data_IF_894342198050
#
_entry.id   IF_894342198050
#
_cell.length_a   1.000
_cell.length_b   1.000
_cell.length_c   1.000
_cell.angle_alpha   90.00
_cell.angle_beta   90.00
_cell.angle_gamma   90.00
#
_symmetry.space_group_name_H-M   'P 1'
#
loop_
_entity.id
_entity.type
_entity.pdbx_description
1 polymer ?
#
# COMPACT_ATOMS: atom_id res chain seq x y z
N UNK A 1 -23.65 4.30 -31.54
CA UNK A 1 -23.62 3.50 -32.97
C UNK A 1 -22.00 2.87 -33.01
N UNK A 2 -21.64 1.82 -32.94
CA UNK A 2 -20.57 1.29 -33.36
C UNK A 2 -19.95 1.26 -34.45
N UNK A 3 -18.61 1.29 -34.86
CA UNK A 3 -18.27 0.86 -36.19
C UNK A 3 -17.52 -0.73 -35.94
N UNK A 4 -18.61 -1.63 -36.79
CA UNK A 4 -17.73 -3.19 -36.48
C UNK A 4 -16.41 -2.91 -37.63
N UNK A 5 -15.76 -4.23 -37.79
CA UNK A 5 -14.93 -4.27 -38.54
C UNK A 5 -15.02 -4.57 -39.91
N UNK A 6 -15.65 -4.42 -40.16
CA UNK A 6 -16.03 -5.15 -41.62
C UNK A 6 -16.57 -3.42 -42.14
N UNK A 7 -16.82 -2.31 -41.23
CA UNK A 7 -17.62 -0.89 -41.63
C UNK A 7 -18.14 -0.75 -41.20
N UNK A 8 -19.50 -1.25 -41.17
CA UNK A 8 -20.81 -1.52 -40.74
C UNK A 8 -21.50 -0.75 -39.54
N UNK A 9 -22.25 0.24 -39.28
CA UNK A 9 -22.84 0.87 -38.35
C UNK A 9 -24.04 -0.21 -37.58
N UNK A 10 -23.27 -0.33 -36.52
CA UNK A 10 -24.13 -1.56 -35.27
C UNK A 10 -24.89 -0.65 -34.35
N UNK A 11 -26.20 -0.55 -34.20
CA UNK A 11 -26.74 0.36 -33.36
C UNK A 11 -26.58 -0.44 -31.74
N UNK A 12 -26.06 -0.41 -30.89
CA UNK A 12 -25.52 -0.99 -29.23
C UNK A 12 -26.41 -0.27 -28.83
N UNK A 13 -27.47 -0.55 -27.45
CA UNK A 13 -28.20 0.06 -26.31
C UNK A 13 -26.74 0.50 -25.31
N UNK A 14 -26.75 1.80 -25.02
CA UNK A 14 -25.68 2.21 -23.98
C UNK A 14 -26.18 1.13 -22.74
N UNK A 15 -26.45 0.48 -22.56
CA UNK A 15 -27.55 -0.25 -21.36
C UNK A 15 -26.14 -1.38 -21.33
N UNK A 16 -26.41 -2.16 -22.87
CA UNK A 16 -25.73 -2.95 -23.05
C UNK A 16 -23.88 -3.23 -22.99
N UNK A 17 -23.91 -1.60 -23.84
CA UNK A 17 -22.31 -1.39 -23.67
C UNK A 17 -21.69 -1.13 -22.02
N UNK A 18 -22.74 -0.41 -21.05
CA UNK A 18 -22.42 -0.55 -19.51
C UNK A 18 -22.75 -1.79 -18.87
N UNK A 19 -23.05 -2.81 -19.15
CA UNK A 19 -23.05 -4.03 -18.70
C UNK A 19 -21.79 -4.72 -19.23
N UNK A 20 -21.50 -4.25 -20.35
CA UNK A 20 -19.90 -5.44 -20.87
C UNK A 20 -19.06 -4.77 -20.28
N UNK A 21 -19.03 -3.58 -20.61
CA UNK A 21 -18.34 -2.90 -19.30
C UNK A 21 -17.90 -2.85 -18.41
N UNK A 22 -18.83 -3.50 -17.72
CA UNK A 22 -19.23 -3.73 -15.88
C UNK A 22 -18.79 -5.45 -15.67
N UNK A 23 -19.21 -6.07 -16.48
CA UNK A 23 -19.11 -7.12 -16.78
C UNK A 23 -17.18 -7.32 -16.77
N UNK A 24 -16.05 -7.29 -17.65
CA UNK A 24 -15.05 -7.00 -18.20
C UNK A 24 -14.62 -6.73 -16.70
N UNK A 25 -15.05 -5.51 -16.40
CA UNK A 25 -13.75 -4.95 -14.81
C UNK A 25 -14.50 -6.04 -13.46
N UNK A 26 -15.66 -6.69 -13.93
CA UNK A 26 -15.78 -7.41 -12.57
C UNK A 26 -15.06 -8.84 -12.78
N UNK A 27 -14.48 -9.15 -13.91
CA UNK A 27 -13.94 -10.22 -14.14
C UNK A 27 -12.22 -10.66 -14.30
N UNK A 28 -11.57 -9.30 -13.96
CA UNK A 28 -10.57 -8.80 -14.20
C UNK A 28 -9.91 -9.51 -12.97
N UNK A 29 -8.79 -10.38 -13.09
CA UNK A 29 -8.33 -10.93 -12.28
C UNK A 29 -7.06 -10.20 -11.05
N UNK A 30 -6.52 -8.51 -11.74
CA UNK A 30 -6.14 -7.76 -10.98
C UNK A 30 -7.17 -7.35 -9.77
N UNK A 31 -8.22 -7.05 -10.18
CA UNK A 31 -9.43 -6.63 -9.50
C UNK A 31 -10.15 -7.50 -8.17
N UNK A 32 -10.06 -9.00 -9.02
CA UNK A 32 -10.85 -9.86 -7.84
C UNK A 32 -10.12 -10.58 -7.24
N UNK A 33 -8.42 -10.10 -7.00
CA UNK A 33 -7.41 -11.08 -6.13
C UNK A 33 -7.50 -12.53 -6.07
N UNK A 34 -6.78 -12.99 -5.07
CA UNK A 34 -6.62 -14.28 -4.90
C UNK A 34 -7.77 -14.78 -3.69
N UNK A 35 -8.39 -15.90 -4.28
CA UNK A 35 -9.37 -16.72 -3.46
C UNK A 35 -8.64 -17.28 -1.96
N UNK A 36 -9.42 -17.23 -1.47
CA UNK A 36 -9.24 -17.90 0.28
C UNK A 36 -7.96 -17.18 0.82
N UNK A 37 -7.34 -16.10 0.51
CA UNK A 37 -6.32 -15.44 1.39
C UNK A 37 -7.04 -14.03 2.04
N UNK A 38 -6.50 -13.74 2.64
CA UNK A 38 -6.56 -12.36 3.86
C UNK A 38 -4.93 -12.11 4.08
N UNK A 39 -4.21 -11.17 3.24
CA UNK A 39 -3.32 -10.63 3.48
C UNK A 39 -3.09 -9.17 5.05
N UNK A 40 -1.99 -9.77 5.27
CA UNK A 40 -1.69 -8.61 6.90
C UNK A 40 -0.14 -8.66 6.70
N UNK A 41 0.16 -7.16 7.31
CA UNK A 41 1.72 -6.74 7.56
C UNK A 41 1.94 -6.85 9.24
N UNK A 42 2.80 -6.90 9.43
CA UNK A 42 2.78 -6.78 10.59
C UNK A 42 4.02 -5.90 11.05
N UNK A 43 4.69 -4.77 11.64
CA UNK A 43 5.48 -3.82 11.57
C UNK A 43 6.57 -3.70 12.60
N UNK A 44 7.56 -3.93 13.19
CA UNK A 44 8.06 -4.14 14.25
C UNK A 44 8.83 -2.76 14.76
N UNK A 45 8.27 -2.26 15.55
CA UNK A 45 9.09 -0.51 16.00
C UNK A 45 10.36 -0.51 16.21
N UNK A 46 10.24 -1.96 17.47
CA UNK A 46 11.84 -1.89 17.96
C UNK A 46 12.78 -2.52 17.17
N UNK A 47 12.41 -2.46 15.95
CA UNK A 47 13.95 -3.00 15.02
C UNK A 47 14.15 -2.30 13.80
N UNK A 48 12.81 -1.13 13.62
CA UNK A 48 13.47 -0.17 12.56
C UNK A 48 14.21 0.67 13.23
N UNK A 49 15.48 1.03 12.40
CA UNK A 49 16.25 1.72 12.35
C UNK A 49 16.72 2.83 11.07
N UNK A 50 15.75 3.39 10.52
CA UNK A 50 15.42 4.52 9.49
C UNK A 50 16.52 4.21 8.81
N UNK A 51 16.60 3.04 8.12
CA UNK A 51 17.49 2.65 7.28
C UNK A 51 16.92 3.27 5.54
N UNK A 52 15.71 3.05 5.50
CA UNK A 52 14.80 3.80 4.52
C UNK A 52 14.79 2.60 2.79
N UNK A 53 15.63 1.75 3.37
CA UNK A 53 15.32 0.89 2.05
C UNK A 53 14.25 0.31 1.57
N UNK A 54 13.41 0.21 2.29
CA UNK A 54 11.95 -0.13 2.28
C UNK A 54 11.08 1.05 1.47
N UNK A 55 11.52 2.26 1.96
CA UNK A 55 11.04 3.76 0.96
C UNK A 55 11.53 2.98 -0.62
N UNK A 56 12.76 3.25 -0.45
CA UNK A 56 13.35 3.17 -2.22
C UNK A 56 13.10 2.19 -2.76
N UNK A 57 12.96 0.91 -2.52
CA UNK A 57 12.37 -0.35 -3.29
C UNK A 57 10.94 -0.05 -3.53
N UNK A 58 10.17 0.40 -2.85
CA UNK A 58 9.17 0.33 -3.33
C UNK A 58 8.83 1.48 -3.86
N UNK A 59 9.49 2.79 -4.14
CA UNK A 59 9.39 3.77 -5.10
C UNK A 59 10.19 3.15 -6.85
N UNK A 60 10.76 2.48 -6.49
CA UNK A 60 11.60 2.10 -8.02
C UNK A 60 11.04 0.92 -8.30
N UNK A 61 10.46 0.19 -7.62
CA UNK A 61 9.12 -0.67 -8.06
C UNK A 61 7.79 -0.53 -8.43
N UNK A 62 7.28 0.92 -8.18
CA UNK A 62 6.29 1.92 -8.70
C UNK A 62 6.47 3.03 -9.68
N UNK A 63 7.45 3.28 -9.73
CA UNK A 63 8.26 4.05 -10.68
C UNK A 63 7.53 5.49 -10.08
N UNK A 64 7.76 5.79 -8.70
CA UNK A 64 7.18 7.22 -8.13
C UNK A 64 8.21 8.29 -8.49
N UNK A 65 7.42 9.31 -8.60
CA UNK A 65 8.61 10.43 -8.23
C UNK A 65 9.18 11.04 -7.04
N UNK A 66 10.55 11.34 -7.33
CA UNK A 66 11.50 11.44 -6.02
C UNK A 66 10.80 11.56 -4.86
N UNK A 67 9.68 12.60 -4.83
CA UNK A 67 9.03 13.43 -3.73
C UNK A 67 7.88 12.75 -3.26
N UNK A 68 7.59 11.25 -3.75
CA UNK A 68 6.25 10.57 -3.53
C UNK A 68 6.72 9.36 -3.18
N UNK A 69 6.03 8.82 -2.06
CA UNK A 69 6.29 7.77 -1.19
C UNK A 69 4.78 6.71 -0.39
N UNK A 70 4.94 5.32 -0.97
CA UNK A 70 3.64 5.12 -0.39
C UNK A 70 4.02 4.23 0.83
N UNK A 71 5.43 4.51 1.51
CA UNK A 71 5.86 4.15 2.66
C UNK A 71 6.25 5.77 3.35
N UNK A 72 5.85 5.99 4.22
CA UNK A 72 6.24 7.15 4.93
C UNK A 72 6.72 6.75 6.40
N UNK A 73 8.48 6.98 6.76
CA UNK A 73 8.77 6.58 8.01
C UNK A 73 9.03 7.85 8.94
N UNK A 74 8.12 8.04 9.47
CA UNK A 74 8.14 9.04 10.48
C UNK A 74 9.13 8.93 11.66
N UNK A 75 9.91 9.44 12.56
CA UNK A 75 10.46 10.03 13.55
C UNK A 75 9.47 10.63 14.59
N UNK A 76 9.19 9.36 15.76
CA UNK A 76 8.61 9.65 16.57
C UNK A 76 9.42 9.72 18.14
N UNK A 77 8.99 10.68 18.67
CA UNK A 77 9.23 11.08 19.97
C UNK A 77 8.37 11.59 21.08
N UNK A 78 8.36 10.97 22.58
CA UNK A 78 7.17 10.93 23.45
C UNK A 78 8.22 12.46 24.07
N UNK A 79 8.55 12.67 24.64
CA UNK A 79 9.36 13.60 25.09
C UNK A 79 10.71 13.96 24.46
N UNK A 80 10.96 15.09 24.79
CA UNK A 80 12.46 15.59 24.36
C UNK A 80 13.73 14.59 24.60
N UNK A 81 13.14 14.00 26.47
CA UNK A 81 14.45 13.18 26.82
C UNK A 81 14.23 11.47 27.01
N UNK A 82 13.39 11.32 25.63
CA UNK A 82 13.12 10.05 25.58
C UNK A 82 13.72 9.75 24.30
N UNK A 83 14.29 8.53 23.92
CA UNK A 83 15.06 8.19 22.83
C UNK A 83 13.66 8.18 21.48
N UNK A 84 14.22 8.55 20.31
CA UNK A 84 13.05 8.54 19.16
C UNK A 84 13.33 7.06 18.65
N UNK A 85 11.91 7.09 17.80
CA UNK A 85 11.80 5.63 17.12
C UNK A 85 11.13 6.44 15.73
N UNK A 86 11.25 5.13 14.80
CA UNK A 86 11.04 5.72 13.90
C UNK A 86 9.34 4.21 13.57
N UNK A 87 8.43 5.05 12.92
CA UNK A 87 7.49 4.43 12.19
C UNK A 87 6.37 4.08 10.80
N UNK A 88 7.56 3.18 10.26
CA UNK A 88 6.93 3.09 9.33
C UNK A 88 5.83 3.32 9.07
N UNK A 89 4.97 4.15 8.12
CA UNK A 89 3.37 4.09 7.35
C UNK A 89 2.87 3.83 6.68
N UNK A 90 2.50 2.49 5.84
CA UNK A 90 2.13 2.25 4.38
C UNK A 90 0.62 2.69 4.71
N UNK A 91 0.43 2.11 3.34
CA UNK A 91 -1.33 2.47 3.56
C UNK A 91 -2.00 1.12 4.03
N UNK A 92 -2.84 1.43 4.92
CA UNK A 92 -3.66 0.08 6.24
C UNK A 92 -4.37 -0.93 5.35
N UNK A 93 -4.77 -0.67 3.87
CA UNK A 93 -5.31 -1.80 3.72
C UNK A 93 -6.80 -1.81 4.20
N UNK A 94 -7.50 -0.97 5.11
CA UNK A 94 -8.79 -1.55 5.91
C UNK A 94 -9.72 -2.20 5.27
N UNK A 95 -10.19 -3.49 6.23
CA UNK A 95 -11.93 -4.21 6.16
C UNK A 95 -13.02 -2.98 5.68
N UNK A 96 -12.86 -1.66 6.19
CA UNK A 96 -13.47 -1.26 5.96
C UNK A 96 -13.35 0.52 5.39
N UNK A 97 -12.62 0.11 3.69
CA UNK A 97 -11.76 1.45 3.21
C UNK A 97 -12.90 2.44 3.16
N UNK A 98 -12.60 3.92 3.72
CA UNK A 98 -13.73 4.98 3.78
C UNK A 98 -13.42 5.66 2.47
N UNK A 99 -11.87 5.17 2.03
CA UNK A 99 -11.59 5.57 0.54
C UNK A 99 -12.09 5.21 -0.92
N UNK A 100 -12.46 3.82 -0.66
CA UNK A 100 -13.42 2.83 -1.72
C UNK A 100 -14.62 3.17 -1.38
N UNK A 101 -15.33 3.68 -0.06
CA UNK A 101 -16.79 4.42 -0.67
C UNK A 101 -16.63 5.48 -0.96
N UNK A 102 -16.30 6.43 -0.80
CA UNK A 102 -15.98 8.02 -1.72
C UNK A 102 -15.71 8.29 -3.13
N UNK A 103 -14.98 7.26 -3.49
CA UNK A 103 -15.05 6.82 -5.13
C UNK A 103 -15.74 7.10 -6.43
N UNK A 104 -16.27 8.00 -7.26
CA UNK A 104 -17.12 8.31 -7.57
C UNK A 104 -17.14 7.58 -8.96
N UNK A 105 -16.07 6.59 -8.99
CA UNK A 105 -15.56 6.01 -10.56
C UNK A 105 -15.48 4.42 -10.41
N UNK A 106 -15.61 4.25 -9.06
CA UNK A 106 -15.02 2.58 -8.89
C UNK A 106 -13.40 2.79 -8.88
N UNK A 107 -12.25 3.61 -9.73
CA UNK A 107 -11.42 3.24 -8.98
C UNK A 107 -9.83 2.78 -8.19
N UNK A 108 -10.72 3.37 -6.70
CA UNK A 108 -10.44 2.68 -5.63
C UNK A 108 -11.13 1.39 -4.95
N UNK A 109 -10.74 0.23 -5.65
CA UNK A 109 -11.38 -0.86 -4.95
C UNK A 109 -10.92 -1.84 -4.15
N UNK A 110 -11.32 -2.55 -3.43
CA UNK A 110 -11.05 -3.76 -2.52
C UNK A 110 -11.21 -4.85 -2.89
N UNK A 111 -10.01 -5.70 -3.15
CA UNK A 111 -10.49 -6.92 -3.61
C UNK A 111 -10.41 -8.26 -1.92
N UNK A 112 -11.08 -9.39 -2.51
CA UNK A 112 -11.82 -10.42 -1.88
C UNK A 112 -10.38 -10.78 -0.69
N UNK A 113 -9.07 -10.72 -1.56
CA UNK A 113 -8.03 -10.74 -0.25
C UNK A 113 -7.68 -9.91 0.28
N UNK A 114 -8.42 -8.75 0.63
CA UNK A 114 -8.26 -7.45 1.72
C UNK A 114 -7.13 -6.04 0.89
N UNK A 115 -6.71 -6.97 0.28
CA UNK A 115 -6.27 -5.56 -0.79
C UNK A 115 -6.93 -4.50 -1.53
N UNK A 116 -6.32 -3.13 -0.90
CA UNK A 116 -7.29 -1.99 -1.36
C UNK A 116 -6.50 -1.31 -2.81
N UNK A 117 -6.93 -1.45 -4.01
CA UNK A 117 -6.40 -1.00 -4.90
C UNK A 117 -6.56 0.57 -5.00
N UNK A 118 -5.49 0.95 -6.46
CA UNK A 118 -6.46 2.14 -7.38
C UNK A 118 -5.79 1.76 -8.63
N UNK A 119 -7.07 2.01 -9.41
CA UNK A 119 -6.77 2.05 -10.50
C UNK A 119 -6.31 3.46 -11.66
N UNK A 120 -5.07 3.28 -12.03
CA UNK A 120 -4.99 4.41 -12.87
C UNK A 120 -5.68 4.79 -14.00
N UNK A 121 -5.74 4.06 -14.32
CA UNK A 121 -6.75 4.36 -15.93
C UNK A 121 -8.14 4.64 -15.74
N UNK A 122 -9.25 4.37 -14.63
CA UNK A 122 -10.13 4.73 -14.28
C UNK A 122 -10.09 6.13 -13.13
N UNK A 123 -9.31 6.57 -12.76
CA UNK A 123 -9.20 7.53 -11.79
C UNK A 123 -9.00 8.80 -12.66
N UNK A 124 -10.12 9.55 -12.33
CA UNK A 124 -10.07 11.12 -13.03
C UNK A 124 -9.83 12.23 -11.83
N UNK A 125 -8.72 11.48 -10.25
CA UNK A 125 -8.00 12.64 -10.05
C UNK A 125 -8.69 13.73 -9.31
N UNK A 126 -9.89 12.78 -8.79
CA UNK A 126 -11.04 14.17 -7.80
C UNK A 126 -10.80 14.31 -6.05
N UNK A 127 -9.59 13.27 -6.18
CA UNK A 127 -8.84 13.03 -4.93
C UNK A 127 -9.63 13.04 -3.01
N UNK A 128 -10.55 12.51 -3.77
CA UNK A 128 -11.56 12.32 -1.71
C UNK A 128 -11.39 11.41 -1.44
N UNK A 129 -10.50 10.00 -2.13
CA UNK A 129 -10.09 9.15 -1.14
C UNK A 129 -8.95 9.70 -0.37
N UNK A 130 -8.54 11.28 -0.71
CA UNK A 130 -7.39 11.41 -0.08
C UNK A 130 -7.65 11.74 1.17
N UNK A 131 -8.69 12.81 1.06
CA UNK A 131 -9.80 13.39 2.38
C UNK A 131 -9.94 12.48 2.78
N UNK A 132 -11.08 11.50 2.50
CA UNK A 132 -11.65 10.23 3.48
C UNK A 132 -10.40 9.38 4.05
N UNK A 133 -9.37 9.25 3.55
CA UNK A 133 -8.28 8.74 4.68
C UNK A 133 -7.64 9.48 5.61
N UNK A 134 -7.63 8.53 6.93
CA UNK A 134 -7.44 9.10 8.36
C UNK A 134 -5.95 8.87 8.35
N UNK A 135 -5.48 8.47 7.55
CA UNK A 135 -3.94 7.78 7.82
C UNK A 135 -3.07 8.38 6.79
N UNK A 136 -3.71 9.40 6.11
CA UNK A 136 -3.16 10.37 5.04
C UNK A 136 -1.85 9.32 4.33
N UNK A 137 -2.33 8.04 3.59
CA UNK A 137 -1.59 7.10 2.90
C UNK A 137 -1.61 6.86 1.68
N UNK A 138 -2.11 8.36 1.00
CA UNK A 138 -2.69 8.66 -0.63
C UNK A 138 -1.75 9.70 -1.06
N UNK A 139 -1.24 9.77 -2.20
CA UNK A 139 -0.19 10.67 -2.69
C UNK A 139 -0.68 11.11 -4.31
N UNK A 140 -1.25 12.20 -4.93
CA UNK A 140 -1.53 12.45 -6.11
C UNK A 140 0.21 12.64 -6.75
N UNK A 141 -0.24 12.40 -8.21
CA UNK A 141 0.29 12.44 -9.52
C UNK A 141 0.51 13.43 -9.97
N UNK A 142 1.35 14.65 -9.55
CA UNK A 142 1.19 15.97 -9.87
C UNK A 142 2.10 16.41 -11.07
N UNK A 143 2.96 15.20 -11.34
CA UNK A 143 4.28 15.52 -12.02
C UNK A 143 4.31 13.69 -13.09
N UNK A 144 4.55 14.18 -14.68
CA UNK A 144 4.78 12.53 -15.44
C UNK A 144 5.52 11.47 -14.42
N UNK A 145 5.60 10.78 -14.47
CA UNK A 145 5.95 9.87 -14.09
C UNK A 145 7.67 9.59 -14.18
N UNK A 146 8.39 9.07 -13.40
CA UNK A 146 10.03 8.85 -13.68
C UNK A 146 10.27 8.46 -15.26
N UNK A 147 10.80 8.76 -15.66
CA UNK A 147 11.24 7.96 -16.99
C UNK A 147 10.00 7.43 -17.91
N UNK A 148 8.87 8.48 -17.78
CA UNK A 148 7.67 8.40 -18.87
C UNK A 148 8.19 7.54 -20.28
N UNK A 149 8.46 8.32 -21.11
CA UNK A 149 9.24 8.02 -22.49
C UNK A 149 9.43 6.36 -22.71
N UNK A 150 10.05 5.78 -21.55
CA UNK A 150 10.08 4.52 -21.52
C UNK A 150 8.98 3.29 -21.35
N UNK A 151 8.37 3.44 -20.66
CA UNK A 151 7.07 3.23 -20.57
C UNK A 151 5.72 3.70 -21.17
N UNK A 152 5.89 4.39 -22.41
CA UNK A 152 4.83 4.61 -23.34
C UNK A 152 4.05 3.59 -23.90
N UNK A 153 4.57 2.50 -24.40
CA UNK A 153 4.01 1.41 -25.27
C UNK A 153 3.83 -0.20 -23.96
N UNK A 154 3.77 0.10 -22.98
CA UNK A 154 3.84 -0.93 -21.98
C UNK A 154 2.79 -0.78 -21.19
N UNK A 155 1.84 -1.89 -21.19
CA UNK A 155 0.26 -2.41 -20.89
C UNK A 155 0.57 -2.01 -19.18
N UNK A 156 -0.98 -1.36 -18.97
CA UNK A 156 -0.74 -0.94 -17.39
C UNK A 156 -1.00 -2.11 -16.87
N UNK A 157 -0.16 -2.33 -15.26
CA UNK A 157 -0.63 -3.72 -14.61
C UNK A 157 -1.22 -2.69 -13.25
N UNK A 158 -2.42 -3.54 -13.04
CA UNK A 158 -3.23 -2.73 -11.98
C UNK A 158 -2.99 -3.06 -10.68
N UNK A 159 -1.96 -4.39 -10.25
CA UNK A 159 -1.67 -5.17 -9.19
C UNK A 159 -0.24 -4.22 -8.59
N UNK A 160 0.54 -3.75 -9.79
CA UNK A 160 1.99 -2.95 -9.84
C UNK A 160 1.41 -1.45 -9.57
N UNK A 161 0.76 -1.39 -10.36
CA UNK A 161 -0.17 0.24 -10.36
C UNK A 161 0.78 0.67 -11.26
N UNK A 162 0.90 0.40 -12.37
CA UNK A 162 2.67 0.89 -13.19
C UNK A 162 1.95 1.00 -14.45
N UNK A 163 2.53 1.18 -14.98
CA UNK A 163 3.01 3.20 -15.60
C UNK A 163 2.30 3.96 -14.59
N UNK A 164 2.94 4.79 -13.96
CA UNK A 164 2.02 5.55 -13.05
C UNK A 164 1.86 7.03 -14.28
N UNK A 165 0.35 7.61 -13.72
CA UNK A 165 -0.41 8.46 -14.70
C UNK A 165 0.18 9.57 -14.10
N UNK A 166 0.24 10.63 -14.52
CA UNK A 166 -0.19 12.09 -14.27
C UNK A 166 -1.81 12.61 -13.58
N UNK A 167 -2.29 13.27 -12.54
CA UNK A 167 -3.21 13.54 -12.38
C UNK A 167 -4.43 12.59 -11.53
N UNK A 168 -3.53 11.46 -11.26
CA UNK A 168 -4.06 10.23 -10.36
C UNK A 168 -3.58 10.23 -9.39
N UNK A 169 -4.24 9.38 -8.40
CA UNK A 169 -3.78 9.26 -7.01
C UNK A 169 -3.07 7.98 -6.87
N UNK A 170 -2.16 8.02 -6.11
CA UNK A 170 -1.34 6.69 -5.96
C UNK A 170 -1.03 6.58 -4.04
N UNK A 171 -1.01 5.04 -3.89
CA UNK A 171 -0.69 4.22 -2.71
C UNK A 171 -0.07 2.98 -2.64
N UNK A 172 0.32 2.87 -1.38
CA UNK A 172 0.75 1.21 -1.71
C UNK A 172 -0.16 -0.14 -1.91
N UNK A 173 0.18 -0.82 -2.51
CA UNK A 173 -0.69 -1.47 -3.06
C UNK A 173 -0.45 -3.36 -2.58
N UNK A 174 0.41 -2.86 -1.60
CA UNK A 174 0.87 -4.51 -1.35
C UNK A 174 1.90 -5.61 -1.78
N UNK A 175 2.21 -4.52 -3.08
CA UNK A 175 3.09 -5.52 -4.14
C UNK A 175 2.35 -6.67 -4.14
N UNK A 176 0.86 -6.43 -5.09
CA UNK A 176 -0.24 -7.84 -5.70
C UNK A 176 0.47 -8.07 -6.38
N UNK A 177 1.60 -7.93 -7.33
CA UNK A 177 2.24 -8.16 -8.63
C UNK A 177 2.87 -9.11 -7.80
N UNK A 178 3.64 -9.41 -6.90
CA UNK A 178 4.46 -10.55 -6.11
C UNK A 178 3.67 -11.13 -5.84
N UNK A 179 2.42 -11.19 -4.68
CA UNK A 179 1.95 -12.14 -4.40
C UNK A 179 1.49 -12.76 -5.37
N UNK A 180 0.91 -12.99 -6.18
CA UNK A 180 0.84 -14.03 -7.14
C UNK A 180 1.60 -14.77 -8.12
N UNK A 181 2.82 -14.77 -7.53
CA UNK A 181 4.09 -15.42 -7.72
C UNK A 181 4.55 -16.15 -6.22
N UNK A 182 3.39 -15.95 -4.92
CA UNK A 182 4.07 -16.73 -3.87
C UNK A 182 5.38 -15.54 -2.97
N UNK A 183 5.60 -14.48 -3.33
CA UNK A 183 6.67 -14.13 -3.52
C UNK A 183 6.25 -12.42 -2.12
N UNK A 184 7.21 -12.36 -1.12
CA UNK A 184 7.15 -10.94 -0.36
C UNK A 184 7.12 -9.90 -1.04
N UNK A 185 6.35 -8.90 -0.39
CA UNK A 185 6.59 -7.39 -0.39
C UNK A 185 7.72 -6.91 -1.03
N UNK A 186 8.00 -5.82 -1.81
CA UNK A 186 9.34 -4.75 -2.30
C UNK A 186 9.86 -4.52 -0.91
N UNK A 187 9.26 -3.93 -0.26
CA UNK A 187 9.28 -3.11 1.00
C UNK A 187 10.08 -4.19 2.56
N UNK A 188 9.02 -5.52 2.32
CA UNK A 188 9.75 -6.50 3.38
C UNK A 188 10.92 -7.07 2.86
N UNK A 189 11.17 -7.72 1.72
CA UNK A 189 12.45 -8.08 1.07
C UNK A 189 13.42 -6.95 1.55
N UNK A 190 13.16 -5.78 0.98
CA UNK A 190 14.76 -4.74 0.90
C UNK A 190 14.97 -4.55 2.64
N UNK A 191 14.09 -4.85 3.17
CA UNK A 191 14.24 -4.33 4.97
C UNK A 191 15.31 -5.28 5.34
N UNK A 192 16.50 -4.03 5.93
CA UNK A 192 17.76 -5.09 6.23
C UNK A 192 17.95 -5.43 8.12
N UNK A 193 16.82 -4.52 8.26
CA UNK A 193 16.63 -4.77 9.84
C UNK A 193 15.44 -6.30 10.27
N UNK A 194 14.86 -6.36 9.23
CA UNK A 194 13.64 -6.96 9.68
C UNK A 194 12.52 -6.42 10.20
N UNK A 195 12.14 -5.70 10.14
CA UNK A 195 10.99 -4.66 10.54
C UNK A 195 9.65 -5.59 9.70
N UNK A 196 9.88 -6.00 8.89
CA UNK A 196 8.22 -6.29 8.64
C UNK A 196 8.23 -7.83 8.28
N UNK A 197 6.87 -8.09 8.76
CA UNK A 197 6.72 -9.63 9.13
C UNK A 197 5.17 -9.41 7.60
N UNK A 198 5.13 -10.06 6.67
CA UNK A 198 4.21 -10.58 6.01
C UNK A 198 3.49 -11.72 5.56
N UNK A 199 1.90 -12.35 5.42
CA UNK A 199 1.58 -13.16 5.26
C UNK A 199 0.08 -13.25 5.22
N UNK A 200 -0.98 -14.35 5.38
CA UNK A 200 -2.09 -14.35 5.75
C UNK A 200 -2.88 -14.63 6.89
N UNK A 201 -3.79 -13.80 7.35
CA UNK A 201 -4.67 -14.06 8.77
C UNK A 201 -5.57 -15.28 8.58
N UNK A 202 -6.10 -15.77 7.46
CA UNK A 202 -7.00 -16.90 7.43
C UNK A 202 -5.89 -18.43 7.44
N UNK A 203 -4.73 -18.53 7.20
CA UNK A 203 -3.71 -19.14 7.65
C UNK A 203 -3.07 -19.31 8.92
N UNK A 204 -3.12 -18.08 9.59
CA UNK A 204 -2.82 -17.38 11.30
C UNK A 204 -1.09 -17.70 10.76
N UNK A 205 -0.67 -17.35 9.67
CA UNK A 205 0.92 -17.42 9.32
C UNK A 205 1.49 -16.21 8.56
N UNK A 206 2.78 -15.30 9.23
CA UNK A 206 3.38 -14.58 8.67
C UNK A 206 4.88 -14.63 8.66
N UNK A 207 5.86 -14.14 7.58
CA UNK A 207 7.11 -14.38 7.15
C UNK A 207 7.71 -13.08 7.38
N UNK A 208 8.99 -12.71 8.09
CA UNK A 208 9.76 -12.07 8.34
C UNK A 208 10.58 -12.20 6.92
N UNK A 209 10.62 -10.82 6.80
CA UNK A 209 11.14 -10.74 4.87
C UNK A 209 12.84 -10.71 4.67
N UNK A 210 13.71 -10.53 6.35
CA UNK A 210 14.84 -10.76 6.40
C UNK A 210 15.26 -12.14 6.84
N UNK A 211 14.74 -12.91 7.96
CA UNK A 211 15.50 -14.08 8.64
C UNK A 211 14.53 -14.80 7.70
N UNK A 212 13.74 -14.79 7.23
CA UNK A 212 12.81 -15.94 6.28
C UNK A 212 11.93 -16.61 7.55
N UNK A 213 12.11 -16.57 8.42
CA UNK A 213 10.99 -17.06 10.07
C UNK A 213 10.19 -16.81 9.05
N UNK A 214 8.75 -18.02 9.81
CA UNK A 214 7.30 -18.12 9.62
C UNK A 214 7.13 -18.16 10.87
N UNK A 215 6.30 -17.47 11.33
CA UNK A 215 5.49 -17.32 12.78
C UNK A 215 4.36 -17.13 12.94
N UNK A 216 3.35 -17.95 13.61
CA UNK A 216 2.29 -17.76 13.85
C UNK A 216 1.25 -16.27 14.15
N UNK A 217 0.78 -15.81 13.71
CA UNK A 217 0.68 -14.51 13.04
C UNK A 217 -0.28 -13.75 14.80
N UNK A 218 -1.58 -15.22 15.62
CA UNK A 218 -1.61 -14.46 16.41
C UNK A 218 -0.91 -14.54 17.85
N UNK A 219 -0.33 -15.39 17.85
CA UNK A 219 1.20 -15.94 19.22
C UNK A 219 2.13 -14.24 18.95
N UNK A 220 2.43 -13.92 17.61
CA UNK A 220 3.33 -12.65 17.24
C UNK A 220 2.59 -11.75 18.04
N UNK A 221 1.52 -11.52 17.54
CA UNK A 221 0.20 -10.13 17.78
C UNK A 221 0.51 -10.02 19.73
N UNK A 222 -0.31 -11.04 20.42
CA UNK A 222 -0.36 -11.67 21.32
C UNK A 222 0.90 -11.24 22.28
N UNK A 223 1.81 -12.15 22.15
CA UNK A 223 3.38 -11.75 22.98
C UNK A 223 3.90 -10.45 22.85
N UNK A 224 3.52 -9.53 21.53
CA UNK A 224 4.19 -8.28 21.68
C UNK A 224 3.18 -7.35 21.96
N UNK A 225 1.96 -7.37 22.51
CA UNK A 225 0.88 -6.50 22.53
C UNK A 225 1.11 -5.72 21.27
N UNK A 226 0.50 -5.97 20.31
CA UNK A 226 0.74 -5.31 18.77
C UNK A 226 -0.69 -4.61 18.90
N UNK A 227 -0.76 -3.75 18.11
CA UNK A 227 -1.85 -2.40 18.07
C UNK A 227 -2.52 -1.90 16.63
N UNK A 228 -3.09 -1.81 16.05
CA UNK A 228 -3.70 -1.17 15.29
C UNK A 228 -3.62 0.60 15.57
N UNK A 229 -3.27 1.78 14.10
CA UNK A 229 -3.77 2.53 14.17
C UNK A 229 -4.86 3.18 13.94
N UNK A 230 -5.42 4.24 15.00
CA UNK A 230 -6.91 4.78 15.24
C UNK A 230 -7.78 3.37 15.06
N UNK A 231 -7.66 2.71 15.45
CA UNK A 231 -8.63 1.45 15.72
C UNK A 231 -9.51 1.80 16.16
N UNK A 232 -9.96 2.76 16.88
CA UNK A 232 -11.62 3.64 17.33
C UNK A 232 -12.19 4.18 16.29
N UNK A 233 -11.71 4.47 15.26
CA UNK A 233 -12.42 4.38 13.14
C UNK A 233 -13.14 3.35 13.13
N UNK A 234 -13.06 2.47 13.09
CA UNK A 234 -14.00 1.67 12.72
C UNK A 234 -13.41 0.93 11.20
N UNK A 235 -12.38 1.59 10.91
CA UNK A 235 -11.83 1.27 9.50
C UNK A 235 -11.36 -0.17 9.19
N UNK A 236 -11.25 -0.71 10.24
CA UNK A 236 -10.24 -2.30 10.52
C UNK A 236 -8.95 -2.80 10.26
N UNK A 237 -7.72 -1.63 10.11
CA UNK A 237 -6.60 -2.09 9.29
C UNK A 237 -6.27 -3.66 9.28
N UNK A 238 -5.71 -3.95 8.02
CA UNK A 238 -5.03 -5.26 7.99
C UNK A 238 -3.36 -5.19 8.49
N UNK A 239 -2.81 -3.74 8.92
CA UNK A 239 -1.58 -3.50 9.28
C UNK A 239 -1.68 -3.49 10.96
N UNK A 240 -1.00 -4.09 11.41
CA UNK A 240 -0.37 -3.93 13.09
C UNK A 240 0.81 -4.11 13.37
N UNK A 241 1.21 -3.16 14.21
CA UNK A 241 2.44 -2.43 15.02
C UNK A 241 2.89 -3.26 16.31
N UNK A 242 4.25 -3.66 16.37
CA UNK A 242 4.53 -4.03 17.60
C UNK A 242 5.61 -3.01 18.07
N UNK A 243 5.06 -2.33 19.30
CA UNK A 243 5.94 -1.33 20.27
C UNK A 243 7.19 -1.28 20.14
N UNK A 244 8.07 -0.20 19.90
CA UNK A 244 8.75 -0.03 20.36
C UNK A 244 9.81 -0.57 21.66
N UNK A 245 10.82 -0.73 22.11
CA UNK A 245 11.01 -0.98 23.22
C UNK A 245 12.64 -0.68 23.62
N UNK A 246 12.79 -0.61 24.58
CA UNK A 246 13.70 0.12 25.45
C UNK A 246 13.85 1.52 25.00
N UNK A 247 12.60 2.61 25.30
CA UNK A 247 12.87 3.72 25.14
C UNK A 247 12.84 4.58 26.00
N UNK A 248 12.47 4.34 27.82
CA UNK A 248 12.57 4.54 28.75
C UNK A 248 14.01 4.82 29.65
N UNK A 249 14.76 5.68 28.73
CA UNK A 249 15.87 6.32 29.19
C UNK A 249 15.88 7.29 28.80
N UNK A 250 16.76 8.35 29.38
CA UNK A 250 16.92 9.65 29.09
C UNK A 250 18.08 9.83 27.93
N UNK A 251 17.70 10.46 26.87
CA UNK A 251 17.89 10.18 25.51
C UNK A 251 18.46 11.55 25.84
N UNK A 252 19.96 12.09 25.38
CA UNK A 252 20.52 13.02 25.53
C UNK A 252 20.75 13.25 23.49
N UNK A 253 20.54 14.42 23.00
CA UNK A 253 20.64 14.76 22.00
C UNK A 253 22.29 15.18 21.49
N UNK A 254 22.68 14.40 20.38
CA UNK A 254 24.02 15.00 19.86
C UNK A 254 23.97 15.81 19.97
N UNK A 255 25.47 16.26 20.59
CA UNK A 255 25.72 18.01 20.78
C UNK A 255 26.13 18.17 19.42
N UNK A 256 25.19 19.63 18.56
CA UNK A 256 25.80 19.98 17.89
C UNK A 256 27.22 20.46 17.55
N UNK A 257 27.65 19.78 17.02
CA UNK A 257 29.22 20.12 16.91
C UNK A 257 29.55 21.84 16.21
N UNK A 258 28.24 22.82 15.74
CA UNK A 258 28.50 23.92 15.03
C UNK A 258 28.11 25.07 15.85
N UNK A 259 28.36 24.88 17.46
CA UNK A 259 28.77 25.75 18.34
C UNK A 259 30.12 26.22 19.20
N UNK A 260 31.23 25.98 18.23
CA UNK A 260 32.40 26.71 19.10
C UNK A 260 32.78 27.65 18.26
#
# INVERSE_FOLDING_TARGET
AVLSTDGKVIEVDKNDIQEIEKAAVENDPGRIGLVDKKFVMVIDLAKCRNARECMKSCQSAHQLHPDQHHINVLAMQDTEKTAPYYLPKPCQHCDNPPCVAVCPVDATFKRQDGIVLVDNERCIGCRFCMAACPYSARTFNWFEPKDAEKYKDVEYDIEKNVPQKKGTVTKCCFSADKLRNDELPYCVTACPNGVYYFGDSNENAVTNGTSKETVSLSELLKKNAAYQLMDKLGTKPSVYYLPPKNRMFEFEPPKDENNS
#
